data_IF_744636176245
#
_entry.id   IF_744636176245
#
_cell.length_a   1.000
_cell.length_b   1.000
_cell.length_c   1.000
_cell.angle_alpha   90.00
_cell.angle_beta   90.00
_cell.angle_gamma   90.00
#
_symmetry.space_group_name_H-M   'P 1'
#
loop_
_entity.id
_entity.type
_entity.pdbx_description
1 polymer ?
#
# COMPACT_ATOMS: atom_id res chain seq x y z
N UNK A 1 -20.89 -44.54 15.89
CA UNK A 1 -20.10 -43.41 15.39
C UNK A 1 -20.70 -42.51 15.54
N UNK A 2 -20.42 -41.15 16.67
CA UNK A 2 -20.77 -39.76 16.89
C UNK A 2 -19.83 -39.59 15.61
N UNK A 3 -20.24 -38.72 14.59
CA UNK A 3 -19.97 -37.51 14.09
C UNK A 3 -19.75 -36.25 15.01
N UNK A 4 -18.09 -36.39 14.63
CA UNK A 4 -17.31 -35.40 15.67
C UNK A 4 -17.60 -33.88 14.94
N UNK A 5 -18.79 -32.71 15.28
CA UNK A 5 -18.77 -31.74 14.47
C UNK A 5 -17.83 -30.66 15.10
N UNK A 6 -16.69 -30.59 14.75
CA UNK A 6 -15.84 -29.39 14.37
C UNK A 6 -16.33 -28.29 14.81
N UNK A 7 -16.11 -27.77 15.91
CA UNK A 7 -16.44 -26.17 15.83
C UNK A 7 -15.81 -25.50 14.71
N UNK A 8 -16.40 -24.39 13.45
CA UNK A 8 -15.92 -24.03 12.27
C UNK A 8 -15.06 -23.04 12.61
N UNK A 9 -14.78 -22.70 14.13
CA UNK A 9 -13.44 -21.71 14.09
C UNK A 9 -12.16 -22.14 14.43
N UNK A 10 -12.62 -23.46 14.63
CA UNK A 10 -11.45 -24.64 15.03
C UNK A 10 -10.92 -24.93 13.79
N UNK A 11 -12.03 -25.26 12.43
CA UNK A 11 -11.69 -26.29 11.47
C UNK A 11 -10.71 -24.77 10.50
N UNK A 12 -11.23 -23.92 10.52
CA UNK A 12 -10.54 -22.36 10.08
C UNK A 12 -8.83 -22.40 10.72
N UNK A 13 -8.85 -23.06 11.68
CA UNK A 13 -7.57 -22.54 12.76
C UNK A 13 -6.81 -23.99 12.07
N UNK A 14 -7.59 -25.02 11.69
CA UNK A 14 -6.86 -26.39 11.12
C UNK A 14 -6.46 -26.26 9.29
N UNK A 15 -6.75 -25.38 9.26
CA UNK A 15 -7.14 -25.20 7.32
C UNK A 15 -5.91 -24.20 7.44
N UNK A 16 -5.57 -22.91 8.27
CA UNK A 16 -4.33 -22.23 8.58
C UNK A 16 -3.30 -22.81 8.90
N UNK A 17 -2.70 -23.68 9.51
CA UNK A 17 -1.71 -24.42 10.26
C UNK A 17 -1.64 -25.37 9.54
N UNK A 18 -1.92 -25.87 8.70
CA UNK A 18 -1.67 -27.33 7.55
C UNK A 18 -1.06 -26.46 6.24
N UNK A 19 -1.47 -25.51 6.12
CA UNK A 19 -0.46 -24.40 4.74
C UNK A 19 0.69 -24.69 5.31
N UNK A 20 1.23 -25.30 3.82
CA UNK A 20 2.77 -25.31 3.18
C UNK A 20 3.73 -24.01 3.33
N UNK A 21 3.99 -23.10 4.52
CA UNK A 21 4.30 -22.21 4.78
C UNK A 21 5.93 -22.54 4.51
N UNK A 22 6.94 -21.70 4.35
CA UNK A 22 8.21 -21.19 4.68
C UNK A 22 8.59 -22.18 5.80
N UNK A 23 9.86 -22.67 6.76
CA UNK A 23 10.18 -22.57 7.95
C UNK A 23 9.88 -21.51 8.64
N UNK A 24 9.82 -20.18 8.21
CA UNK A 24 9.82 -19.11 9.40
C UNK A 24 8.09 -18.76 9.46
N UNK A 25 7.00 -19.73 9.15
CA UNK A 25 5.83 -19.79 9.38
C UNK A 25 5.04 -20.73 9.65
N UNK A 26 5.93 -21.80 9.79
CA UNK A 26 5.76 -23.17 10.40
C UNK A 26 6.14 -23.39 11.61
N UNK A 27 4.87 -22.85 12.35
CA UNK A 27 5.36 -23.01 14.25
C UNK A 27 5.63 -24.44 14.41
N UNK A 28 6.63 -24.94 15.12
CA UNK A 28 7.21 -25.99 16.03
C UNK A 28 6.41 -26.40 17.31
N UNK A 29 6.11 -24.73 17.99
CA UNK A 29 6.14 -25.10 19.58
C UNK A 29 4.48 -25.13 20.17
N UNK A 30 3.57 -26.01 19.05
CA UNK A 30 1.98 -26.10 19.43
C UNK A 30 2.22 -27.41 19.30
N UNK A 31 3.23 -28.17 18.27
CA UNK A 31 3.19 -29.73 18.04
C UNK A 31 3.11 -30.23 19.25
N UNK A 32 2.29 -31.32 19.32
CA UNK A 32 2.73 -32.55 20.54
C UNK A 32 3.58 -33.23 20.06
N UNK A 33 3.16 -33.70 18.75
CA UNK A 33 4.47 -35.22 18.53
C UNK A 33 4.89 -34.63 16.88
N UNK A 34 5.84 -35.83 16.63
CA UNK A 34 6.27 -35.98 15.15
C UNK A 34 5.98 -37.74 14.83
N UNK A 35 5.54 -37.86 13.99
CA UNK A 35 4.94 -39.01 13.40
C UNK A 35 5.72 -39.65 12.21
N UNK A 36 6.24 -40.47 12.14
CA UNK A 36 6.80 -41.08 10.51
C UNK A 36 6.02 -41.04 9.73
N UNK A 37 5.94 -40.71 8.44
CA UNK A 37 4.93 -40.38 7.54
C UNK A 37 6.11 -40.47 6.30
N UNK A 38 5.51 -41.59 5.38
CA UNK A 38 5.82 -41.82 4.03
C UNK A 38 4.82 -41.09 2.98
N UNK A 39 4.29 -40.16 3.25
CA UNK A 39 2.86 -39.71 2.21
C UNK A 39 3.52 -39.15 1.09
N UNK A 40 3.18 -39.48 0.63
CA UNK A 40 3.72 -38.93 -1.11
C UNK A 40 2.56 -37.92 -1.77
N UNK A 41 1.92 -37.59 -0.69
CA UNK A 41 0.46 -36.66 -0.44
C UNK A 41 0.52 -35.82 0.59
N UNK A 42 -0.32 -34.38 0.04
CA UNK A 42 -0.36 -33.69 1.24
C UNK A 42 -1.99 -34.21 2.09
N UNK A 43 -2.06 -34.63 2.86
CA UNK A 43 -3.08 -35.36 3.93
C UNK A 43 -3.10 -34.63 5.42
N UNK A 44 -4.59 -34.53 5.80
CA UNK A 44 -4.77 -34.42 7.17
C UNK A 44 -5.59 -35.51 7.48
N UNK A 45 -5.46 -35.95 8.78
CA UNK A 45 -5.93 -36.84 9.45
C UNK A 45 -6.53 -36.55 10.65
N UNK A 46 -7.43 -37.11 11.01
CA UNK A 46 -7.83 -36.75 12.39
C UNK A 46 -7.93 -38.32 13.28
N UNK A 47 -7.58 -38.17 14.34
CA UNK A 47 -7.31 -39.45 15.19
C UNK A 47 -7.75 -39.13 16.86
N UNK A 48 -8.95 -40.13 17.18
CA UNK A 48 -8.84 -39.89 19.19
C UNK A 48 -8.27 -40.87 19.67
N UNK A 49 -7.32 -40.47 19.97
CA UNK A 49 -6.27 -41.13 20.57
C UNK A 49 -5.99 -40.97 22.29
N UNK A 50 -6.37 -41.60 23.76
CA UNK A 50 -5.70 -41.71 25.17
C UNK A 50 -7.20 -40.49 25.59
N UNK A 51 -8.21 -40.42 24.88
CA UNK A 51 -9.41 -39.38 25.14
C UNK A 51 -9.59 -37.84 24.47
N UNK A 52 -8.66 -37.63 23.66
CA UNK A 52 -8.13 -36.45 23.32
C UNK A 52 -8.12 -36.73 21.60
N UNK A 53 -8.90 -35.31 20.63
CA UNK A 53 -8.43 -35.17 19.38
C UNK A 53 -7.65 -34.87 18.89
N UNK A 54 -7.19 -35.57 18.23
CA UNK A 54 -5.31 -35.24 17.22
C UNK A 54 -5.97 -34.74 15.82
N UNK A 55 -4.97 -34.09 15.65
CA UNK A 55 -4.67 -33.37 14.13
C UNK A 55 -3.02 -33.85 13.51
N UNK A 56 -2.97 -34.66 12.13
CA UNK A 56 -2.04 -35.23 11.93
C UNK A 56 -2.20 -34.57 10.64
N UNK A 57 -0.33 -33.99 10.05
CA UNK A 57 -0.71 -33.11 9.09
C UNK A 57 0.84 -34.01 8.45
N UNK A 58 0.31 -34.17 7.30
CA UNK A 58 1.22 -35.17 6.36
C UNK A 58 1.81 -34.37 5.45
N UNK A 59 3.00 -34.22 4.74
CA UNK A 59 3.20 -33.10 3.94
C UNK A 59 4.32 -34.16 2.89
N UNK A 60 4.03 -34.06 1.27
CA UNK A 60 4.57 -34.85 0.93
C UNK A 60 6.52 -34.93 0.96
N UNK A 61 7.35 -36.05 0.67
CA UNK A 61 8.14 -36.06 0.67
C UNK A 61 8.66 -35.23 2.12
N UNK A 62 8.15 -35.75 3.26
CA UNK A 62 8.59 -35.40 4.41
C UNK A 62 9.01 -36.68 5.55
N UNK A 63 9.91 -37.31 6.17
CA UNK A 63 10.00 -38.48 6.71
C UNK A 63 8.85 -38.12 8.10
N UNK A 64 8.31 -37.37 8.57
CA UNK A 64 7.47 -37.01 9.49
C UNK A 64 6.32 -35.82 9.70
N UNK A 65 5.22 -36.34 9.98
CA UNK A 65 4.03 -35.60 9.81
C UNK A 65 4.14 -34.90 11.38
N UNK A 66 3.25 -34.20 11.07
CA UNK A 66 3.02 -32.84 12.53
C UNK A 66 2.11 -33.24 13.18
N UNK A 67 1.96 -33.58 14.30
CA UNK A 67 0.46 -33.85 14.79
C UNK A 67 0.39 -32.97 16.32
N UNK A 68 -0.48 -32.64 16.29
CA UNK A 68 -1.40 -31.21 16.96
C UNK A 68 -2.76 -31.62 17.57
N UNK A 69 -2.33 -32.05 19.03
CA UNK A 69 -3.52 -32.18 19.97
C UNK A 69 -4.61 -31.01 19.98
N UNK A 70 -6.03 -31.59 19.78
CA UNK A 70 -6.83 -29.89 20.00
C UNK A 70 -6.76 -29.06 20.65
N UNK A 71 -6.48 -29.48 22.13
CA UNK A 71 -5.95 -28.93 23.21
C UNK A 71 -5.29 -27.93 22.85
N UNK A 72 -4.51 -28.11 22.47
CA UNK A 72 -3.04 -26.86 22.21
C UNK A 72 -3.83 -26.20 20.80
N UNK A 73 -4.25 -26.64 19.55
CA UNK A 73 -5.11 -25.63 19.05
C UNK A 73 -5.92 -24.90 19.37
N UNK A 74 -6.28 -25.14 20.54
CA UNK A 74 -7.44 -23.97 21.39
C UNK A 74 -6.31 -23.20 21.90
N UNK A 75 -5.33 -23.81 22.65
CA UNK A 75 -4.21 -22.71 23.40
C UNK A 75 -4.24 -21.77 22.62
N UNK A 76 -3.50 -21.97 21.37
CA UNK A 76 -3.10 -21.43 20.35
C UNK A 76 -4.41 -20.45 19.82
N UNK A 77 -5.73 -20.74 19.88
CA UNK A 77 -6.22 -20.01 19.41
C UNK A 77 -6.55 -18.99 19.99
N UNK A 78 -6.51 -19.25 21.06
CA UNK A 78 -7.04 -17.94 22.17
C UNK A 78 -6.13 -17.40 22.24
N UNK A 79 -4.90 -17.63 22.06
CA UNK A 79 -3.62 -16.30 22.22
C UNK A 79 -4.20 -15.60 20.84
N UNK A 80 -4.54 -16.28 19.60
CA UNK A 80 -4.52 -15.28 18.08
C UNK A 80 -6.02 -14.63 18.49
N UNK A 81 -7.03 -14.78 19.18
CA UNK A 81 -8.35 -14.35 20.06
C UNK A 81 -8.23 -13.19 20.71
N UNK A 82 -6.74 -12.85 21.55
CA UNK A 82 -6.31 -12.14 22.52
C UNK A 82 -6.87 -10.14 22.11
N UNK A 83 -7.49 -9.88 22.42
CA UNK A 83 -8.18 -8.61 21.84
C UNK A 83 -7.14 -7.53 21.72
N UNK A 84 -6.04 -7.46 22.63
CA UNK A 84 -4.39 -6.49 22.85
C UNK A 84 -3.94 -6.75 21.79
N UNK A 85 -3.53 -7.67 21.23
CA UNK A 85 -3.37 -8.35 19.91
C UNK A 85 -3.75 -8.14 18.67
N UNK A 86 -5.35 -8.63 18.81
CA UNK A 86 -6.03 -7.78 17.86
C UNK A 86 -5.64 -6.09 17.30
N UNK A 87 -6.01 -5.46 18.50
CA UNK A 87 -5.70 -4.32 18.21
C UNK A 87 -4.35 -3.51 18.29
N UNK A 88 -3.40 -4.28 18.73
CA UNK A 88 -1.81 -3.69 17.98
C UNK A 88 -1.53 -3.78 16.67
N UNK A 89 -2.12 -5.12 16.40
CA UNK A 89 -1.81 -6.04 15.02
C UNK A 89 -2.64 -4.83 14.06
N UNK A 90 -3.60 -4.56 14.39
CA UNK A 90 -4.74 -3.46 13.91
C UNK A 90 -4.09 -1.88 13.62
N UNK A 91 -3.35 -1.48 14.55
CA UNK A 91 -2.63 -0.45 14.81
C UNK A 91 -1.73 -0.59 13.85
N UNK A 92 -1.21 -1.67 13.24
CA UNK A 92 0.11 -2.29 12.41
C UNK A 92 -0.15 -1.91 11.18
N UNK A 93 -1.88 -2.23 10.74
CA UNK A 93 -2.34 -2.12 9.78
C UNK A 93 -2.76 -1.08 9.25
N UNK A 94 -2.81 -0.50 9.69
CA UNK A 94 -3.07 1.04 9.76
C UNK A 94 -2.04 2.16 9.28
N UNK A 95 -0.68 1.60 9.87
CA UNK A 95 0.48 2.40 9.28
C UNK A 95 0.63 1.54 7.79
N UNK A 96 0.66 0.55 7.54
CA UNK A 96 0.46 0.05 5.83
C UNK A 96 -0.28 0.42 5.25
N UNK A 97 -1.76 1.03 5.78
CA UNK A 97 -3.14 0.81 5.10
C UNK A 97 -3.23 2.51 5.40
N UNK A 98 -2.63 3.58 5.55
CA UNK A 98 -2.52 4.66 5.59
C UNK A 98 -3.94 5.56 5.22
N UNK A 99 -4.86 4.93 3.77
CA UNK A 99 -6.13 5.15 4.19
C UNK A 99 -7.12 4.07 3.25
N UNK A 100 -6.93 3.32 4.67
CA UNK A 100 -8.02 2.63 5.34
C UNK A 100 -8.87 1.80 4.29
N UNK A 101 -7.80 1.53 3.40
CA UNK A 101 -8.63 0.89 2.26
C UNK A 101 -9.09 -0.80 2.65
N UNK A 102 -9.89 -1.31 1.69
CA UNK A 102 -10.80 -2.82 1.96
C UNK A 102 -9.25 -3.77 2.31
N UNK A 103 -8.41 -3.93 1.49
CA UNK A 103 -7.46 -4.43 1.33
C UNK A 103 -5.95 -3.96 0.82
N UNK A 104 -4.69 -4.40 1.00
CA UNK A 104 -3.41 -4.22 0.26
C UNK A 104 -2.77 -5.33 -0.73
N UNK A 105 -1.70 -4.46 -1.25
CA UNK A 105 -1.77 -5.19 -2.41
C UNK A 105 -0.52 -6.19 -2.08
N UNK A 106 -0.38 -6.76 -3.28
CA UNK A 106 1.07 -7.68 -2.79
C UNK A 106 2.35 -7.37 -2.59
N UNK A 107 2.48 -6.31 -3.32
CA UNK A 107 3.82 -5.39 -3.16
C UNK A 107 4.00 -5.43 -1.57
N UNK A 108 3.19 -4.23 -1.07
CA UNK A 108 3.08 -4.05 0.62
C UNK A 108 3.18 -4.94 1.32
N UNK A 109 2.41 -6.05 0.95
CA UNK A 109 2.48 -7.00 1.83
C UNK A 109 3.98 -8.04 1.82
N UNK A 110 4.10 -8.27 0.49
CA UNK A 110 5.53 -9.20 0.01
C UNK A 110 6.93 -7.67 1.02
N UNK A 111 7.06 -6.79 0.70
CA UNK A 111 7.62 -5.68 1.45
C UNK A 111 8.03 -6.06 2.49
N UNK A 112 6.47 -5.60 3.56
CA UNK A 112 6.35 -5.71 5.00
C UNK A 112 7.40 -7.11 5.22
N UNK A 113 6.81 -8.48 4.78
CA UNK A 113 7.32 -9.83 5.17
C UNK A 113 8.64 -9.78 5.06
N UNK A 114 9.25 -9.70 4.02
CA UNK A 114 10.65 -9.65 3.24
C UNK A 114 11.48 -9.03 4.28
N UNK A 115 11.10 -7.56 4.78
CA UNK A 115 12.00 -7.15 5.94
C UNK A 115 11.78 -7.83 7.61
N UNK A 116 10.22 -8.92 7.59
CA UNK A 116 10.38 -9.08 8.97
C UNK A 116 11.35 -10.70 8.90
N UNK A 117 11.44 -11.33 7.91
CA UNK A 117 12.25 -12.64 7.33
C UNK A 117 13.71 -12.07 7.50
N UNK A 118 14.29 -10.82 7.19
CA UNK A 118 15.56 -10.12 7.21
C UNK A 118 15.65 -9.96 8.65
N UNK A 119 14.69 -9.19 9.63
CA UNK A 119 14.83 -9.30 11.13
C UNK A 119 15.37 -10.41 11.55
N UNK A 120 14.07 -11.50 11.40
CA UNK A 120 14.32 -13.20 11.79
C UNK A 120 15.28 -13.70 11.91
N UNK A 121 15.87 -13.53 10.34
CA UNK A 121 17.23 -14.58 9.58
C UNK A 121 18.42 -14.11 10.56
N UNK A 122 18.62 -12.80 10.83
CA UNK A 122 19.58 -11.89 10.48
C UNK A 122 21.07 -11.74 9.28
N UNK A 123 21.96 -11.51 9.83
CA UNK A 123 22.69 -10.93 8.43
C UNK A 123 23.46 -12.36 7.66
N UNK A 124 23.85 -13.75 7.92
CA UNK A 124 24.36 -14.63 7.29
C UNK A 124 23.16 -15.17 6.48
N UNK A 125 21.77 -15.02 6.60
CA UNK A 125 20.51 -15.66 6.24
C UNK A 125 19.86 -14.99 5.62
N UNK A 126 19.94 -13.71 5.63
CA UNK A 126 19.33 -12.72 4.85
C UNK A 126 18.86 -12.94 3.50
N UNK A 127 19.38 -13.48 2.88
CA UNK A 127 19.47 -13.67 1.53
C UNK A 127 18.18 -14.93 0.80
N UNK A 128 17.70 -15.51 1.93
CA UNK A 128 16.80 -16.53 1.95
C UNK A 128 15.61 -15.77 2.24
N UNK A 129 15.22 -14.32 2.67
CA UNK A 129 14.32 -13.80 3.41
C UNK A 129 13.19 -13.53 2.16
N UNK A 130 13.61 -13.15 1.26
CA UNK A 130 12.99 -12.98 -0.38
C UNK A 130 12.66 -14.37 -0.70
N UNK A 131 13.25 -14.97 -0.87
CA UNK A 131 12.70 -16.24 -1.48
C UNK A 131 11.14 -16.87 -0.86
N UNK A 132 11.69 -16.91 0.61
CA UNK A 132 10.38 -17.17 1.86
C UNK A 132 9.19 -16.19 1.98
N UNK A 133 9.68 -14.67 1.73
CA UNK A 133 8.35 -14.63 1.69
C UNK A 133 7.69 -14.18 0.51
N UNK A 134 8.61 -14.27 -0.71
CA UNK A 134 7.79 -14.80 -1.99
C UNK A 134 7.17 -16.26 -1.43
N UNK A 135 7.14 -17.01 -0.96
CA UNK A 135 6.48 -18.45 -1.26
C UNK A 135 5.35 -18.23 -0.44
N UNK A 136 5.42 -17.28 0.66
CA UNK A 136 4.47 -17.37 1.33
C UNK A 136 3.64 -16.30 1.10
N UNK A 137 3.50 -15.26 0.80
CA UNK A 137 2.88 -14.27 -0.25
C UNK A 137 2.30 -15.56 -1.44
N UNK A 138 2.85 -15.87 -2.00
CA UNK A 138 2.23 -16.86 -2.98
C UNK A 138 0.90 -17.56 -2.22
N UNK A 139 1.18 -18.39 -1.55
CA UNK A 139 0.71 -19.01 -0.50
C UNK A 139 -0.90 -18.07 0.25
N UNK A 140 -0.63 -16.87 0.60
CA UNK A 140 -1.53 -16.19 1.07
C UNK A 140 -2.62 -15.34 -0.05
N UNK A 141 -2.28 -15.09 -1.21
CA UNK A 141 -2.98 -14.79 -2.13
C UNK A 141 -3.53 -15.28 -3.05
N UNK A 142 -2.28 -16.46 -3.65
CA UNK A 142 -2.98 -17.27 -3.90
C UNK A 142 -3.58 -16.63 -5.39
N UNK A 143 -4.81 -16.86 -6.30
CA UNK A 143 -4.71 -15.86 -7.18
C UNK A 143 -5.88 -14.76 -7.09
N UNK A 144 -5.45 -13.99 -5.59
CA UNK A 144 -6.29 -12.78 -5.13
C UNK A 144 -5.74 -11.89 -5.85
N UNK A 145 -5.84 -10.40 -6.03
CA UNK A 145 -4.93 -9.26 -6.38
C UNK A 145 -4.61 -8.32 -4.97
N UNK A 146 -5.24 -9.02 -4.02
CA UNK A 146 -5.39 -8.19 -2.16
C UNK A 146 -5.54 -9.00 -1.39
N UNK A 147 -5.48 -8.38 0.21
CA UNK A 147 -4.99 -9.40 1.34
C UNK A 147 -6.15 -8.15 2.07
N UNK A 148 -7.11 -8.90 2.80
CA UNK A 148 -7.92 -8.36 3.75
C UNK A 148 -7.12 -8.12 5.05
N UNK A 149 -7.40 -7.09 6.05
CA UNK A 149 -7.04 -7.21 7.65
C UNK A 149 -7.32 -8.79 8.37
N UNK A 150 -8.32 -9.56 7.64
CA UNK A 150 -8.75 -10.84 8.45
C UNK A 150 -7.16 -11.46 8.04
N UNK A 151 -6.80 -11.69 6.82
CA UNK A 151 -6.36 -12.90 5.79
C UNK A 151 -4.33 -11.98 6.45
N UNK A 152 -4.32 -10.75 6.33
CA UNK A 152 -3.34 -9.94 6.93
C UNK A 152 -2.97 -10.31 8.49
N UNK A 153 -4.13 -10.30 9.00
CA UNK A 153 -4.23 -10.47 10.27
C UNK A 153 -3.72 -12.24 11.05
N UNK A 154 -4.61 -13.02 9.93
CA UNK A 154 -4.09 -14.50 9.93
C UNK A 154 -2.26 -14.75 9.48
N UNK A 155 -2.00 -14.00 8.60
CA UNK A 155 -0.54 -14.01 7.55
C UNK A 155 0.29 -13.54 8.83
N UNK A 156 0.53 -12.50 9.81
CA UNK A 156 1.06 -12.20 10.54
C UNK A 156 1.45 -12.84 12.00
N UNK A 157 0.09 -13.22 12.21
CA UNK A 157 0.16 -14.31 13.61
C UNK A 157 0.83 -15.48 13.12
N UNK A 158 0.65 -16.06 12.25
CA UNK A 158 1.70 -17.41 11.91
C UNK A 158 2.79 -17.45 11.82
N UNK A 159 3.44 -16.06 11.57
CA UNK A 159 4.49 -15.72 11.69
C UNK A 159 5.20 -15.21 12.75
N UNK A 160 4.17 -14.01 14.04
CA UNK A 160 4.79 -14.03 15.40
C UNK A 160 4.75 -15.20 15.82
N UNK A 161 3.77 -16.45 15.94
CA UNK A 161 4.02 -17.44 16.41
C UNK A 161 4.99 -18.58 16.33
N UNK A 162 5.54 -18.18 15.09
CA UNK A 162 6.68 -19.16 15.09
C UNK A 162 7.88 -18.29 16.10
N UNK A 163 8.13 -17.13 15.45
CA UNK A 163 9.35 -16.28 16.25
C UNK A 163 9.03 -16.36 17.56
N UNK A 164 8.20 -16.06 18.21
CA UNK A 164 7.67 -16.34 19.97
C UNK A 164 8.00 -17.49 20.54
N UNK A 165 8.88 -17.65 21.49
CA UNK A 165 9.59 -18.95 21.80
C UNK A 165 8.75 -19.57 23.25
N UNK A 166 7.33 -18.63 23.41
CA UNK A 166 6.35 -19.14 24.26
C UNK A 166 4.63 -18.78 23.79
N UNK A 167 3.77 -19.73 24.46
CA UNK A 167 2.40 -19.24 24.57
C UNK A 167 1.94 -17.88 25.55
N UNK A 168 2.93 -17.64 25.95
CA UNK A 168 2.68 -15.72 26.87
C UNK A 168 2.63 -14.50 25.61
N UNK A 169 1.36 -14.37 26.06
CA UNK A 169 0.44 -12.80 25.27
C UNK A 169 1.57 -11.90 25.32
N UNK A 170 2.14 -11.87 26.06
CA UNK A 170 3.41 -10.50 26.41
C UNK A 170 4.24 -10.46 25.29
N UNK A 171 4.80 -11.86 24.90
CA UNK A 171 5.87 -12.00 23.26
C UNK A 171 5.04 -11.34 21.89
N UNK A 172 3.87 -12.21 22.12
CA UNK A 172 3.67 -11.38 20.50
C UNK A 172 3.61 -9.78 20.84
N UNK A 173 2.80 -9.12 21.93
CA UNK A 173 2.45 -8.09 21.62
C UNK A 173 3.94 -7.11 21.54
N UNK A 174 4.97 -7.54 22.40
CA UNK A 174 6.30 -6.94 22.49
C UNK A 174 7.16 -7.01 20.79
N UNK A 175 6.59 -8.40 20.30
CA UNK A 175 7.10 -8.29 18.65
C UNK A 175 6.45 -7.61 17.88
N UNK A 176 4.76 -7.10 17.69
CA UNK A 176 4.19 -6.33 17.15
C UNK A 176 4.39 -5.10 17.05
N UNK A 177 4.72 -4.71 18.51
CA UNK A 177 5.18 -3.21 18.89
C UNK A 177 7.28 -3.00 18.31
N UNK A 178 7.33 -3.86 18.25
CA UNK A 178 8.85 -3.51 17.74
C UNK A 178 8.94 -3.56 16.20
N UNK A 179 7.93 -4.59 15.47
CA UNK A 179 7.75 -4.50 13.98
C UNK A 179 7.29 -3.21 13.63
N UNK A 180 5.81 -2.48 14.46
CA UNK A 180 5.51 -0.96 14.16
C UNK A 180 6.78 0.07 14.00
N UNK A 181 7.43 0.07 15.43
CA UNK A 181 8.57 1.02 15.37
C UNK A 181 9.49 0.86 14.59
N UNK A 182 10.02 -0.40 13.96
CA UNK A 182 11.17 -0.41 12.80
C UNK A 182 10.56 0.01 11.60
N UNK A 183 9.20 -0.44 11.63
CA UNK A 183 8.81 0.35 9.95
C UNK A 183 8.59 1.70 10.12
N UNK A 184 8.03 2.10 11.46
CA UNK A 184 7.64 3.04 11.56
C UNK A 184 8.64 4.60 11.31
N UNK A 185 9.99 3.86 11.26
CA UNK A 185 11.34 4.67 11.27
C UNK A 185 11.75 4.30 10.12
N UNK A 186 11.75 3.06 8.96
CA UNK A 186 12.28 2.69 8.43
C UNK A 186 12.01 3.17 6.91
N UNK A 187 13.50 4.05 6.53
CA UNK A 187 13.49 4.79 5.08
C UNK A 187 12.89 3.89 4.03
N UNK A 188 12.95 2.72 3.82
CA UNK A 188 12.25 2.70 2.59
C UNK A 188 11.16 2.61 2.70
N UNK A 189 10.47 2.50 3.99
CA UNK A 189 8.75 1.88 4.28
C UNK A 189 8.49 3.53 3.99
N UNK A 190 8.82 4.57 4.07
CA UNK A 190 8.75 6.43 4.05
C UNK A 190 8.87 6.12 2.11
N UNK A 191 9.23 5.48 1.40
CA UNK A 191 9.53 5.69 0.15
C UNK A 191 8.68 4.89 -0.51
N UNK A 192 8.10 4.14 -0.08
CA UNK A 192 6.86 3.07 -0.48
C UNK A 192 5.76 3.79 -0.88
N UNK A 193 5.22 3.96 -2.36
CA UNK A 193 4.24 4.64 -2.72
C UNK A 193 3.03 3.35 -2.27
N UNK A 194 2.80 3.45 -1.01
CA UNK A 194 1.47 2.80 -0.60
C UNK A 194 -0.10 3.41 -1.16
N UNK A 195 0.15 4.22 -2.16
CA UNK A 195 -1.16 4.77 -2.95
C UNK A 195 -1.60 4.01 -3.84
N UNK A 196 -1.23 2.72 -4.19
CA UNK A 196 -1.53 2.20 -5.33
C UNK A 196 -3.02 1.43 -5.52
N UNK A 197 -3.82 1.95 -5.29
CA UNK A 197 -5.50 2.37 -5.79
C UNK A 197 -5.87 1.08 -6.96
N UNK A 198 -4.72 1.51 -7.59
CA UNK A 198 -4.67 1.40 -8.92
C UNK A 198 -4.97 -0.30 -9.49
N UNK A 199 -4.29 -1.44 -8.91
CA UNK A 199 -4.54 -2.68 -8.61
C UNK A 199 -5.33 -3.34 -8.37
N UNK A 200 -6.14 -3.44 -7.85
CA UNK A 200 -7.63 -3.78 -7.64
C UNK A 200 -8.79 -4.01 -8.25
N UNK A 201 -8.77 -4.26 -9.62
CA UNK A 201 -9.89 -4.50 -10.39
C UNK A 201 -11.22 -4.51 -9.68
N UNK A 202 -11.38 -5.51 -9.08
CA UNK A 202 -12.76 -5.62 -7.92
C UNK A 202 -12.57 -5.34 -6.53
N UNK A 203 -13.06 -4.87 -5.91
CA UNK A 203 -13.24 -4.94 -4.13
C UNK A 203 -13.71 -6.27 -4.07
N UNK A 204 -12.45 -6.82 -3.04
CA UNK A 204 -12.73 -7.70 -2.26
C UNK A 204 -13.29 -8.07 -1.66
N UNK A 205 -14.13 -9.17 -1.03
CA UNK A 205 -15.76 -9.00 -0.21
C UNK A 205 -14.54 -9.41 1.30
N UNK A 206 -14.37 -7.99 2.11
CA UNK A 206 -13.94 -8.51 3.43
C UNK A 206 -14.77 -9.24 4.08
N UNK A 207 -14.37 -10.47 4.69
CA UNK A 207 -14.73 -11.20 5.17
C UNK A 207 -14.01 -11.49 6.65
N UNK A 208 -14.43 -10.54 7.49
CA UNK A 208 -14.13 -10.60 9.39
C UNK A 208 -14.56 -11.86 10.00
N UNK A 209 -13.90 -13.03 10.44
CA UNK A 209 -14.22 -14.03 11.40
C UNK A 209 -15.06 -13.45 12.45
N UNK A 210 -16.10 -14.17 12.74
CA UNK A 210 -17.23 -13.45 13.90
C UNK A 210 -16.67 -12.90 15.24
N UNK A 211 -15.76 -13.67 15.56
CA UNK A 211 -14.77 -13.37 16.58
C UNK A 211 -14.34 -11.85 16.67
N UNK A 212 -14.04 -11.51 15.81
CA UNK A 212 -13.23 -10.49 15.02
C UNK A 212 -14.47 -9.01 15.46
N UNK A 213 -15.49 -8.81 14.61
CA UNK A 213 -16.94 -8.78 14.76
C UNK A 213 -17.25 -8.63 15.80
N UNK A 214 -17.21 -9.70 16.58
CA UNK A 214 -17.99 -9.39 18.13
C UNK A 214 -16.87 -8.38 19.08
N UNK A 215 -15.72 -8.72 18.40
CA UNK A 215 -14.49 -7.51 19.52
C UNK A 215 -14.70 -6.02 19.08
N UNK A 216 -14.72 -6.37 17.63
CA UNK A 216 -14.79 -4.84 16.81
C UNK A 216 -16.25 -4.09 16.80
N UNK A 217 -16.87 -4.72 17.48
CA UNK A 217 -18.56 -4.58 18.01
C UNK A 217 -18.75 -3.45 18.96
N UNK A 218 -18.06 -4.69 20.03
CA UNK A 218 -18.16 -4.16 21.07
C UNK A 218 -17.69 -2.87 21.47
N UNK A 219 -16.24 -2.60 20.93
CA UNK A 219 -15.04 -1.26 21.00
C UNK A 219 -15.62 -0.42 20.32
N UNK A 220 -16.90 -0.47 19.12
CA UNK A 220 -17.64 0.57 18.65
C UNK A 220 -18.48 1.63 19.68
N UNK A 221 -18.83 0.09 20.72
CA UNK A 221 -19.97 1.01 21.57
C UNK A 221 -19.01 1.53 22.66
N UNK A 222 -17.90 1.65 23.01
CA UNK A 222 -17.53 1.99 23.51
C UNK A 222 -16.33 2.94 23.47
N UNK A 223 -16.30 3.40 21.84
CA UNK A 223 -14.98 4.34 21.45
C UNK A 223 -15.60 4.48 19.82
N UNK A 224 -16.94 5.67 19.81
CA UNK A 224 -17.41 6.71 18.91
C UNK A 224 -16.37 7.17 17.70
N UNK A 225 -15.32 6.95 18.31
CA UNK A 225 -14.22 7.69 17.51
C UNK A 225 -13.29 7.27 16.43
N UNK A 226 -13.55 6.03 16.54
CA UNK A 226 -12.36 4.54 16.12
C UNK A 226 -12.95 4.48 14.61
N UNK A 227 -12.18 4.76 13.77
CA UNK A 227 -12.09 4.81 12.13
C UNK A 227 -11.91 3.05 12.46
N UNK A 228 -12.75 2.39 11.93
CA UNK A 228 -12.67 0.82 11.98
C UNK A 228 -12.35 0.59 10.72
N UNK A 229 -12.17 -0.95 10.27
CA UNK A 229 -12.36 -1.44 8.67
C UNK A 229 -13.67 -0.71 8.60
N UNK A 230 -13.91 -0.92 6.80
CA UNK A 230 -15.69 -1.20 6.60
C UNK A 230 -15.95 -2.72 7.14
N UNK A 231 -16.45 -2.78 8.43
CA UNK A 231 -16.95 -3.92 9.05
C UNK A 231 -18.16 -4.76 8.20
N UNK A 232 -18.92 -3.58 7.70
CA UNK A 232 -20.14 -4.26 7.38
C UNK A 232 -20.64 -2.72 6.71
N UNK A 233 -20.04 -2.23 5.83
CA UNK A 233 -20.64 -1.38 4.80
C UNK A 233 -21.24 -2.08 3.87
N UNK A 234 -23.16 -2.07 3.16
CA UNK A 234 -23.67 -2.47 2.10
C UNK A 234 -22.41 -1.16 1.06
N UNK A 235 -22.62 -1.63 -0.20
CA UNK A 235 -22.17 -0.74 -1.16
C UNK A 235 -23.03 0.28 -1.04
N UNK A 236 -22.20 1.82 -0.73
CA UNK A 236 -22.21 3.23 -1.45
C UNK A 236 -21.32 2.76 -2.24
N UNK A 237 -20.84 3.48 -3.40
CA UNK A 237 -19.81 3.46 -4.10
C UNK A 237 -19.38 4.63 -4.11
N UNK A 238 -18.10 4.72 -3.19
CA UNK A 238 -17.09 5.83 -2.31
C UNK A 238 -17.37 6.98 -3.47
N UNK A 239 -17.54 7.84 -2.49
CA UNK A 239 -17.96 9.25 -3.64
C UNK A 239 -16.59 9.75 -3.25
N UNK A 240 -15.78 9.76 -4.19
CA UNK A 240 -14.36 10.14 -4.25
C UNK A 240 -14.55 11.72 -3.40
N UNK A 241 -13.86 11.35 -2.07
CA UNK A 241 -13.25 13.04 -1.40
C UNK A 241 -12.37 12.58 -1.59
N UNK A 242 -11.99 13.07 -3.18
CA UNK A 242 -10.77 14.20 -3.25
C UNK A 242 -10.24 14.70 -1.83
N UNK A 243 -9.20 15.06 -1.32
CA UNK A 243 -8.67 15.61 -0.21
C UNK A 243 -8.99 17.05 -0.76
N UNK A 244 -9.29 18.09 0.04
CA UNK A 244 -9.84 19.04 0.08
C UNK A 244 -8.57 20.23 0.04
N UNK A 245 -8.17 19.58 -0.98
CA UNK A 245 -6.99 21.16 -1.05
C UNK A 245 -7.50 21.91 -2.52
N UNK A 246 -8.63 21.72 -2.84
CA UNK A 246 -9.00 22.70 -4.40
C UNK A 246 -10.60 23.22 -4.07
N UNK A 247 -11.07 23.69 -2.39
CA UNK A 247 -12.31 24.18 -2.17
C UNK A 247 -12.24 25.65 -2.68
N UNK A 248 -11.61 26.10 -3.39
CA UNK A 248 -11.55 26.89 -4.68
C UNK A 248 -13.10 27.37 -4.96
N UNK A 249 -14.11 28.13 -3.92
CA UNK A 249 -15.98 27.95 -4.57
C UNK A 249 -15.77 28.11 -5.92
N UNK A 250 -15.84 27.33 -6.90
CA UNK A 250 -16.10 27.17 -8.33
C UNK A 250 -17.41 28.37 -8.81
N UNK A 251 -17.40 29.49 -9.44
CA UNK A 251 -18.56 30.40 -9.13
C UNK A 251 -19.84 29.62 -9.94
N UNK A 252 -20.82 29.95 -8.98
CA UNK A 252 -22.30 29.65 -9.70
C UNK A 252 -22.12 29.77 -11.16
N UNK A 253 -22.84 29.20 -11.72
CA UNK A 253 -23.11 29.08 -13.61
C UNK A 253 -23.32 30.41 -14.40
N UNK A 254 -24.13 31.08 -13.33
CA UNK A 254 -23.79 32.47 -13.65
C UNK A 254 -23.61 33.62 -14.06
N UNK A 255 -22.22 33.13 -13.41
CA UNK A 255 -21.00 33.86 -13.35
C UNK A 255 -19.52 33.46 -14.21
N UNK A 256 -20.09 32.64 -14.74
CA UNK A 256 -18.99 31.46 -15.53
C UNK A 256 -19.55 31.87 -16.81
N UNK A 257 -21.00 31.70 -17.27
CA UNK A 257 -21.31 32.34 -18.31
C UNK A 257 -21.38 33.80 -18.22
N UNK A 258 -21.38 35.20 -17.47
CA UNK A 258 -21.02 36.26 -17.52
C UNK A 258 -19.52 36.23 -17.85
N UNK A 259 -18.50 35.59 -17.08
CA UNK A 259 -17.34 35.29 -17.76
C UNK A 259 -16.81 35.30 -18.94
N UNK A 260 -17.44 33.80 -19.29
CA UNK A 260 -17.30 33.49 -20.61
C UNK A 260 -17.68 34.69 -21.84
N UNK A 261 -18.79 35.25 -21.59
CA UNK A 261 -19.39 36.31 -22.59
C UNK A 261 -18.59 37.96 -22.91
N UNK A 262 -17.86 37.81 -21.62
CA UNK A 262 -16.76 38.68 -21.89
C UNK A 262 -15.52 38.50 -22.28
N UNK A 263 -15.28 37.13 -22.76
CA UNK A 263 -13.95 36.39 -22.89
C UNK A 263 -14.85 36.44 -24.76
N UNK A 264 -15.78 35.64 -24.87
CA UNK A 264 -16.00 35.90 -26.56
C UNK A 264 -15.74 37.23 -27.03
N UNK A 265 -16.65 38.41 -26.37
CA UNK A 265 -16.43 39.87 -26.72
C UNK A 265 -14.69 40.61 -26.81
N UNK A 266 -14.07 39.90 -25.91
CA UNK A 266 -12.57 40.20 -26.09
C UNK A 266 -12.14 39.91 -27.52
N UNK A 267 -12.40 38.64 -27.37
CA UNK A 267 -11.89 37.78 -28.80
C UNK A 267 -11.75 38.26 -30.17
N UNK A 268 -13.53 38.30 -30.14
CA UNK A 268 -14.32 39.96 -31.29
C UNK A 268 -13.58 40.60 -31.68
N UNK A 269 -13.19 41.34 -30.17
CA UNK A 269 -12.86 42.55 -31.07
C UNK A 269 -11.23 42.73 -31.11
N UNK A 270 -10.54 41.66 -30.58
CA UNK A 270 -9.14 41.16 -30.86
C UNK A 270 -9.25 41.23 -32.58
N UNK A 271 -10.08 40.25 -33.06
CA UNK A 271 -10.10 39.45 -34.37
C UNK A 271 -10.87 40.72 -35.45
N UNK A 272 -11.70 41.65 -35.03
CA UNK A 272 -11.90 42.83 -35.63
C UNK A 272 -10.49 43.79 -36.00
N UNK A 273 -9.39 43.94 -34.71
CA UNK A 273 -8.57 44.92 -34.79
C UNK A 273 -7.65 43.72 -35.80
N UNK A 274 -7.53 42.70 -35.96
CA UNK A 274 -6.88 41.74 -37.05
C UNK A 274 -7.04 41.94 -38.55
N UNK A 275 -8.27 41.96 -38.59
CA UNK A 275 -9.03 42.19 -40.29
C UNK A 275 -9.03 43.57 -40.40
N UNK A 276 -8.75 44.43 -39.38
CA UNK A 276 -9.10 45.99 -39.95
C UNK A 276 -7.76 46.37 -40.10
N UNK A 277 -6.48 45.49 -39.73
CA UNK A 277 -5.60 46.23 -39.90
C UNK A 277 -4.34 45.51 -41.26
N UNK A 278 -5.28 44.90 -41.49
CA UNK A 278 -4.81 44.48 -43.51
C UNK A 278 -5.04 45.60 -44.71
N UNK A 279 -5.39 46.54 -44.09
CA UNK A 279 -5.56 47.79 -44.96
C UNK A 279 -5.82 48.94 -45.07
N UNK A 280 -4.25 49.35 -44.82
CA UNK A 280 -3.67 50.99 -45.04
C UNK A 280 -2.03 50.58 -45.14
N UNK A 281 -1.08 50.36 -45.70
CA UNK A 281 -0.38 51.44 -45.93
C UNK A 281 0.39 50.95 -47.47
N UNK A 282 -0.01 51.70 -48.52
CA UNK A 282 0.70 51.96 -49.71
C UNK A 282 2.44 53.16 -49.80
N UNK A 283 3.39 52.25 -50.81
CA UNK A 283 3.75 53.28 -51.31
C UNK A 283 5.13 53.68 -50.47
N UNK A 284 6.78 53.20 -50.13
CA UNK A 284 7.66 53.74 -51.64
C UNK A 284 9.05 52.70 -51.45
N UNK A 285 9.69 52.76 -52.72
CA UNK A 285 10.74 51.67 -52.35
C UNK A 285 11.82 52.54 -52.66
N UNK A 286 12.81 51.56 -53.18
CA UNK A 286 13.41 50.14 -53.99
C UNK A 286 15.11 49.64 -53.31
N UNK A 287 14.88 48.12 -54.46
CA UNK A 287 16.22 47.81 -54.87
C UNK A 287 16.96 47.40 -53.73
N UNK A 288 17.80 45.74 -53.76
CA UNK A 288 18.94 45.35 -54.11
C UNK A 288 18.47 43.54 -53.85
N UNK A 289 18.89 42.62 -54.74
CA UNK A 289 19.34 41.24 -55.09
C UNK A 289 18.46 40.34 -55.16
N UNK A 290 18.06 39.96 -55.55
CA UNK A 290 18.73 39.07 -57.13
C UNK A 290 19.74 37.94 -56.62
N UNK A 291 19.51 36.50 -57.17
CA UNK A 291 19.97 35.44 -57.33
C UNK A 291 20.12 34.33 -56.29
N UNK A 292 19.12 33.22 -56.60
CA UNK A 292 19.69 31.66 -56.64
C UNK A 292 18.61 30.83 -55.66
N UNK A 293 18.34 30.00 -56.13
CA UNK A 293 18.14 29.24 -57.22
C UNK A 293 16.99 27.94 -57.14
N UNK A 294 16.55 27.83 -58.35
CA UNK A 294 15.27 26.76 -58.90
C UNK A 294 15.86 25.13 -58.86
N UNK A 295 15.35 24.76 -58.41
CA UNK A 295 15.60 23.15 -58.80
C UNK A 295 15.52 22.24 -57.40
N UNK A 296 14.57 21.29 -57.21
CA UNK A 296 13.70 20.56 -57.83
C UNK A 296 12.09 20.46 -57.46
N UNK A 297 11.26 20.21 -57.99
CA UNK A 297 9.84 19.40 -57.65
C UNK A 297 10.06 18.06 -58.43
N UNK A 298 9.33 17.38 -57.29
CA UNK A 298 8.46 16.04 -57.81
C UNK A 298 8.71 15.04 -56.89
N UNK A 299 8.32 15.05 -55.85
CA UNK A 299 7.82 13.80 -55.38
C UNK A 299 6.72 14.42 -54.38
N UNK A 300 5.36 13.68 -54.82
CA UNK A 300 3.77 13.76 -54.26
C UNK A 300 3.29 13.21 -53.08
N UNK A 301 2.70 13.70 -52.55
CA UNK A 301 1.70 13.79 -51.75
C UNK A 301 2.37 12.69 -50.50
N UNK A 302 2.87 13.81 -48.76
CA UNK A 302 2.17 12.87 -47.38
C UNK A 302 2.56 14.10 -46.59
N UNK A 303 1.41 15.60 -46.82
CA UNK A 303 1.73 16.60 -45.87
C UNK A 303 0.70 17.25 -45.03
N UNK A 304 -0.28 16.46 -44.78
CA UNK A 304 -1.33 16.76 -44.59
C UNK A 304 -1.92 16.26 -42.80
N UNK A 305 -0.82 15.24 -42.58
CA UNK A 305 -0.91 14.39 -41.36
C UNK A 305 0.05 14.85 -40.29
N UNK A 306 1.16 15.33 -40.63
CA UNK A 306 2.30 15.85 -39.68
C UNK A 306 1.61 16.80 -38.79
N UNK A 307 0.61 17.57 -39.07
CA UNK A 307 0.46 18.98 -37.94
C UNK A 307 -0.74 18.11 -36.79
N UNK A 308 -0.98 17.43 -37.10
CA UNK A 308 -2.28 16.77 -36.36
C UNK A 308 -1.36 15.62 -34.41
N UNK A 309 0.01 14.82 -35.39
CA UNK A 309 0.79 14.26 -34.49
C UNK A 309 1.55 15.28 -33.58
N UNK A 310 1.73 16.83 -34.78
CA UNK A 310 2.83 17.25 -33.57
C UNK A 310 2.01 17.84 -32.13
N UNK A 311 0.87 18.28 -32.32
CA UNK A 311 0.41 18.37 -31.04
C UNK A 311 0.21 17.78 -29.81
N UNK A 312 -0.53 16.21 -30.03
CA UNK A 312 -0.37 15.60 -29.35
C UNK A 312 0.98 15.45 -28.86
N UNK A 313 2.01 15.21 -29.69
CA UNK A 313 3.29 15.07 -28.68
C UNK A 313 4.05 16.21 -27.89
N UNK A 314 2.99 17.29 -27.40
CA UNK A 314 3.15 18.60 -27.16
C UNK A 314 3.03 18.83 -26.06
N UNK A 315 1.46 18.04 -25.33
CA UNK A 315 0.65 18.02 -24.28
C UNK A 315 0.75 16.59 -23.32
N UNK A 316 1.55 15.76 -23.89
CA UNK A 316 2.49 14.45 -23.01
C UNK A 316 3.54 14.77 -21.95
N UNK A 317 2.73 14.55 -20.73
CA UNK A 317 4.06 14.64 -19.64
C UNK A 317 5.44 14.16 -19.64
N UNK A 318 5.82 13.55 -20.75
CA UNK A 318 6.85 12.78 -21.19
C UNK A 318 7.91 13.27 -22.38
N UNK A 319 6.98 14.54 -23.03
CA UNK A 319 8.03 15.16 -24.15
C UNK A 319 9.46 15.86 -23.87
N UNK A 320 10.02 14.92 -24.61
CA UNK A 320 11.57 16.02 -24.46
C UNK A 320 11.35 17.25 -25.48
N UNK A 321 11.06 17.75 -25.49
CA UNK A 321 10.43 18.75 -26.44
C UNK A 321 10.97 19.68 -25.60
N UNK A 322 12.11 21.34 -25.64
CA UNK A 322 11.94 22.34 -24.89
C UNK A 322 11.15 23.38 -24.73
N UNK A 323 9.89 23.32 -23.94
CA UNK A 323 8.75 24.18 -24.52
C UNK A 323 9.78 25.87 -24.20
N UNK A 324 10.02 26.49 -25.27
CA UNK A 324 10.34 27.73 -25.35
C UNK A 324 9.16 28.74 -24.82
N UNK A 325 9.41 29.94 -23.57
CA UNK A 325 8.63 30.58 -23.04
C UNK A 325 7.59 30.27 -22.27
N UNK A 326 7.84 29.09 -21.47
CA UNK A 326 7.24 28.92 -19.99
C UNK A 326 8.12 29.65 -18.91
N UNK A 327 7.31 30.67 -18.33
CA UNK A 327 7.45 31.39 -17.18
C UNK A 327 8.36 30.11 -16.17
N UNK A 328 9.50 30.09 -15.59
CA UNK A 328 10.16 29.39 -14.65
C UNK A 328 9.23 29.59 -13.65
N UNK A 329 8.11 28.25 -13.23
CA UNK A 329 7.53 28.15 -12.49
C UNK A 329 8.35 27.73 -11.18
N UNK A 330 8.86 28.71 -10.43
CA UNK A 330 9.83 28.76 -9.36
C UNK A 330 9.14 27.93 -7.94
N UNK A 331 7.62 27.40 -8.16
CA UNK A 331 7.39 26.50 -7.42
C UNK A 331 7.77 25.53 -6.52
N UNK A 332 8.72 24.89 -7.16
CA UNK A 332 9.41 23.75 -6.83
C UNK A 332 10.62 24.08 -5.76
N UNK A 333 11.32 25.11 -6.61
CA UNK A 333 12.24 25.73 -6.14
C UNK A 333 12.34 26.80 -5.06
N UNK A 334 10.96 27.53 -4.91
CA UNK A 334 11.08 27.98 -3.37
C UNK A 334 9.88 27.10 -2.23
N UNK A 335 9.64 25.85 -3.05
CA UNK A 335 9.45 24.97 -1.96
C UNK A 335 10.67 23.94 -1.19
N UNK A 336 11.37 24.16 -1.95
CA UNK A 336 12.72 23.40 -1.71
C UNK A 336 13.76 24.58 -0.98
N UNK A 337 13.91 25.64 -1.71
CA UNK A 337 14.41 27.09 -0.67
C UNK A 337 13.75 26.72 1.08
N UNK A 338 12.57 26.89 0.90
CA UNK A 338 11.72 27.08 1.88
C UNK A 338 11.88 25.99 3.12
N UNK A 339 11.61 24.87 2.77
CA UNK A 339 12.12 23.55 3.46
C UNK A 339 13.99 23.07 3.81
N UNK A 340 14.77 24.21 3.32
CA UNK A 340 16.19 24.13 3.83
C UNK A 340 15.94 25.15 4.89
N UNK A 341 15.36 26.23 4.71
CA UNK A 341 15.46 27.24 5.76
C UNK A 341 15.10 26.72 7.26
N UNK A 342 13.57 26.08 7.30
CA UNK A 342 13.10 25.48 8.00
C UNK A 342 14.15 24.41 8.73
N UNK A 343 14.85 23.35 8.12
CA UNK A 343 15.86 23.01 8.18
C UNK A 343 17.27 23.46 9.21
N UNK A 344 17.46 24.84 8.26
CA UNK A 344 18.48 25.47 9.47
C UNK A 344 18.32 25.99 10.31
N UNK A 345 16.75 26.16 10.54
CA UNK A 345 15.94 26.81 11.68
C UNK A 345 16.49 25.98 12.97
N UNK A 346 15.94 24.57 12.61
CA UNK A 346 15.75 23.68 13.86
C UNK A 346 17.04 23.20 14.11
N UNK A 347 17.63 22.57 13.06
CA UNK A 347 19.28 22.86 13.62
C UNK A 347 19.95 24.15 14.66
N UNK A 348 19.60 25.13 13.92
CA UNK A 348 20.31 26.26 14.86
C UNK A 348 19.56 26.35 16.33
N UNK A 349 18.41 25.77 16.34
CA UNK A 349 17.45 26.16 17.44
C UNK A 349 17.97 24.79 18.72
N UNK A 350 18.90 23.64 17.90
CA UNK A 350 18.52 22.39 18.61
C UNK A 350 20.04 22.61 19.35
N UNK A 351 21.17 23.98 18.97
CA UNK A 351 22.35 24.16 18.84
C UNK A 351 22.45 25.26 19.84
N UNK A 352 21.39 26.29 20.28
CA UNK A 352 21.46 27.07 21.03
C UNK A 352 20.83 26.74 22.57
N UNK A 353 20.17 25.01 22.27
CA UNK A 353 19.71 24.35 23.56
C UNK A 353 20.48 23.51 23.77
N UNK A 354 21.64 23.83 23.20
CA UNK A 354 22.73 21.86 23.41
C UNK A 354 23.54 23.34 24.24
N UNK A 355 23.86 24.54 24.21
CA UNK A 355 24.68 25.63 24.78
C UNK A 355 24.43 26.06 25.98
N UNK A 356 22.66 26.15 25.99
CA UNK A 356 22.11 26.74 27.57
C UNK A 356 22.11 25.77 28.10
N UNK A 357 22.08 24.36 28.12
CA UNK A 357 22.58 23.03 28.79
C UNK A 357 23.62 23.04 29.20
N UNK A 358 24.73 23.31 28.63
CA UNK A 358 25.10 23.72 29.15
C UNK A 358 26.51 24.56 30.53
N UNK A 359 25.58 25.80 30.16
CA UNK A 359 25.52 26.92 31.14
C UNK A 359 25.01 26.78 32.64
N UNK A 360 24.17 25.97 32.46
CA UNK A 360 23.50 25.61 33.37
C UNK A 360 24.54 24.64 34.90
N UNK A 361 25.29 23.91 34.11
CA UNK A 361 25.89 22.51 34.46
C UNK A 361 27.00 22.82 35.11
N UNK A 362 27.45 24.31 35.42
CA UNK A 362 28.81 24.82 36.33
C UNK A 362 28.40 26.46 36.78
N UNK A 363 27.42 26.32 37.67
CA UNK A 363 26.97 27.50 38.41
C UNK A 363 26.13 26.21 40.23
#
# INVERSE_FOLDING_TARGET
MMEFELDPTLSKEIVIISRPYSPLRSSSKWRTSRVPSSSTEWKIEHEFLYGENFLTIHRPNVEAADSYSFSQLGKRFAIKQNEQLLWSTFTLWQLINPLNLRAISRVVYLSLFENLYQAFLGSPKSEFARDYALNDTNIDFQDRLGITFCEFYDGLFECLDTVTKSGLINEYLRLVKSIYTDMSQASWFTALNLYSKLHLSESPRTGYSGWMIRIFKEHQILNQNLKLPDLIRPMTPAKFVVPKLLNRTLPKKDKLERENEKLIKKIEKITQIASTSKLKSRSKSPLRGHLQVLRTQLTDRSRRDEKKDLHLNRVSPLSVFPKRGAKETTVVEDVIQHRKDMLMDFLNKSRERSETAQHISFN
#
